data_IF_602008286053
#
_entry.id   IF_602008286053
#
_cell.length_a   1.000
_cell.length_b   1.000
_cell.length_c   1.000
_cell.angle_alpha   90.00
_cell.angle_beta   90.00
_cell.angle_gamma   90.00
#
_symmetry.space_group_name_H-M   'P 1'
#
loop_
_entity.id
_entity.type
_entity.pdbx_description
1 polymer ?
#
# COMPACT_ATOMS: atom_id res chain seq x y z
N UNK A 1 16.02 9.07 4.23
CA UNK A 1 15.90 9.60 2.70
C UNK A 1 14.93 7.68 2.11
N UNK A 2 15.48 6.51 2.57
CA UNK A 2 15.06 5.45 1.83
C UNK A 2 13.69 5.23 1.74
N UNK A 3 12.90 5.14 2.64
CA UNK A 3 11.74 5.30 2.46
C UNK A 3 11.04 5.80 1.36
N UNK A 4 11.36 7.19 0.71
CA UNK A 4 10.87 7.98 -0.35
C UNK A 4 11.62 7.52 -1.34
N UNK A 5 12.45 7.01 -1.61
CA UNK A 5 12.63 6.23 -2.74
C UNK A 5 12.38 4.73 -3.21
N UNK A 6 12.21 4.03 -1.68
CA UNK A 6 11.46 3.04 -1.90
C UNK A 6 9.91 3.04 -2.65
N UNK A 7 9.20 3.98 -1.61
CA UNK A 7 7.69 4.78 -2.32
C UNK A 7 7.93 4.65 -4.18
N UNK A 8 9.26 5.87 -4.33
CA UNK A 8 9.32 6.53 -6.05
C UNK A 8 9.31 4.77 -6.42
N UNK A 9 10.39 3.95 -6.18
CA UNK A 9 10.27 2.73 -6.95
C UNK A 9 9.24 2.31 -7.00
N UNK A 10 8.69 1.90 -5.92
CA UNK A 10 6.80 1.21 -5.85
C UNK A 10 6.01 1.37 -6.55
N UNK A 11 5.90 2.83 -6.92
CA UNK A 11 5.13 3.54 -7.95
C UNK A 11 5.81 3.66 -9.36
N UNK A 12 6.56 3.10 -9.73
CA UNK A 12 7.36 3.00 -11.12
C UNK A 12 7.12 1.83 -11.71
N UNK A 13 7.26 0.61 -10.71
CA UNK A 13 7.10 -0.76 -10.96
C UNK A 13 5.49 -1.18 -11.15
N UNK A 14 4.98 -0.52 -10.27
CA UNK A 14 3.46 -0.95 -10.19
C UNK A 14 2.59 -0.10 -10.94
N UNK A 15 3.26 1.26 -11.56
CA UNK A 15 2.29 2.51 -12.57
C UNK A 15 1.25 3.04 -11.59
N UNK A 16 1.41 2.12 -10.15
CA UNK A 16 0.51 3.27 -8.82
C UNK A 16 0.57 4.73 -8.74
N UNK A 17 -0.13 5.31 -7.84
CA UNK A 17 0.04 6.11 -7.17
C UNK A 17 0.30 5.85 -5.93
N UNK A 18 0.85 6.08 -4.69
CA UNK A 18 0.42 5.58 -3.45
C UNK A 18 0.26 6.89 -2.92
N UNK A 19 -1.26 7.47 -1.79
CA UNK A 19 -1.64 7.81 -1.43
C UNK A 19 -0.92 8.05 -0.10
N UNK A 20 -0.41 9.59 0.29
CA UNK A 20 0.65 9.86 1.61
C UNK A 20 0.02 10.39 2.89
N UNK A 21 -1.64 10.74 2.48
CA UNK A 21 -1.95 12.06 3.24
C UNK A 21 -1.78 11.54 4.31
N UNK A 22 -1.45 10.56 5.61
CA UNK A 22 -0.93 10.58 6.69
C UNK A 22 0.39 10.75 7.16
N UNK A 23 1.26 10.61 5.79
CA UNK A 23 2.47 10.89 6.22
C UNK A 23 2.73 12.85 5.96
N UNK A 24 2.08 12.74 4.93
CA UNK A 24 1.76 14.82 4.24
C UNK A 24 2.09 15.04 5.62
N UNK A 25 0.54 14.75 6.16
CA UNK A 25 0.02 15.47 7.48
C UNK A 25 1.31 15.92 8.19
N UNK A 26 2.35 14.92 8.63
CA UNK A 26 3.08 14.79 9.92
C UNK A 26 4.41 16.15 9.03
N UNK A 27 4.31 16.43 8.01
CA UNK A 27 5.00 17.57 7.34
C UNK A 27 7.07 17.42 7.80
N UNK A 28 7.04 16.29 7.69
CA UNK A 28 8.47 15.81 7.63
C UNK A 28 9.19 15.53 6.51
N UNK A 29 9.77 15.91 6.33
CA UNK A 29 10.63 15.40 4.83
C UNK A 29 11.93 14.98 5.34
N UNK A 30 12.42 13.77 4.86
CA UNK A 30 13.70 13.45 5.27
C UNK A 30 15.27 14.44 5.35
N UNK A 31 15.09 15.93 4.30
CA UNK A 31 15.71 16.92 5.02
C UNK A 31 15.76 17.64 6.48
N UNK A 32 14.62 16.97 6.70
CA UNK A 32 14.57 17.90 8.40
C UNK A 32 15.38 17.37 9.32
N UNK A 33 16.75 17.16 9.11
CA UNK A 33 17.80 16.56 9.93
C UNK A 33 17.98 16.56 11.42
N UNK A 34 17.34 18.16 11.85
CA UNK A 34 17.32 18.72 13.06
C UNK A 34 15.93 18.36 14.04
N UNK A 35 14.82 17.82 13.23
CA UNK A 35 13.48 17.68 14.21
C UNK A 35 13.29 16.30 14.94
N UNK A 36 12.88 16.11 15.98
CA UNK A 36 13.04 14.99 16.90
C UNK A 36 12.58 13.33 15.86
N UNK A 37 13.50 12.69 16.57
CA UNK A 37 13.98 11.23 16.09
C UNK A 37 12.83 10.53 16.16
N UNK A 38 12.23 10.67 16.77
CA UNK A 38 10.81 10.56 17.25
C UNK A 38 9.86 10.21 16.06
N UNK A 39 9.57 11.64 15.46
CA UNK A 39 9.13 12.03 14.35
C UNK A 39 9.44 11.50 13.15
N UNK A 40 10.82 11.31 12.98
CA UNK A 40 11.54 10.73 11.52
C UNK A 40 11.03 9.35 11.43
N UNK A 41 10.58 8.29 12.98
CA UNK A 41 10.62 7.25 13.01
C UNK A 41 8.83 6.57 12.56
N UNK A 42 8.18 8.25 13.47
CA UNK A 42 6.83 7.92 12.70
C UNK A 42 6.41 8.04 11.35
N UNK A 43 6.91 9.07 10.83
CA UNK A 43 7.22 9.34 9.21
C UNK A 43 7.43 8.17 8.73
N UNK A 44 8.22 7.07 9.25
CA UNK A 44 8.66 6.06 8.03
C UNK A 44 7.89 5.08 8.49
N UNK A 45 7.20 4.50 8.99
CA UNK A 45 5.96 3.80 9.95
C UNK A 45 4.91 3.95 8.98
N UNK A 46 4.45 5.69 9.11
CA UNK A 46 3.17 5.86 8.18
C UNK A 46 3.35 5.67 6.74
N UNK A 47 4.64 5.97 6.38
CA UNK A 47 5.17 5.90 4.36
C UNK A 47 4.94 4.18 4.58
N UNK A 48 5.56 3.50 5.33
CA UNK A 48 5.38 2.16 5.02
C UNK A 48 4.20 1.42 4.91
N UNK A 49 3.42 1.77 6.24
CA UNK A 49 2.06 1.22 5.74
C UNK A 49 1.07 1.73 4.83
N UNK A 50 1.41 3.39 4.05
CA UNK A 50 0.68 3.79 3.20
C UNK A 50 0.75 2.78 2.04
N UNK A 51 2.16 2.40 1.48
CA UNK A 51 2.38 1.39 0.61
C UNK A 51 1.95 -0.14 0.64
N UNK A 52 2.13 -0.30 1.97
CA UNK A 52 1.40 -1.73 2.08
C UNK A 52 -0.16 -1.52 2.02
N UNK A 53 -0.76 -0.66 2.19
CA UNK A 53 -2.39 -0.40 2.39
C UNK A 53 -2.56 -0.76 0.47
N UNK A 54 -1.82 0.45 -0.26
CA UNK A 54 -2.02 0.14 -1.92
C UNK A 54 -1.46 -1.15 -2.31
N UNK A 55 -0.32 -1.83 -1.92
CA UNK A 55 -0.44 -3.30 -2.06
C UNK A 55 -1.48 -4.37 -1.93
N UNK A 56 -2.01 -4.30 -0.91
CA UNK A 56 -3.00 -5.12 -0.70
C UNK A 56 -4.43 -4.61 -1.55
N UNK A 57 -4.88 -3.39 -1.65
CA UNK A 57 -6.00 -2.86 -2.11
C UNK A 57 -5.74 -3.35 -3.99
N UNK A 58 -4.43 -3.46 -4.37
CA UNK A 58 -3.44 -3.19 -5.89
C UNK A 58 -4.26 -5.07 -6.06
N UNK A 59 -3.95 -6.32 -5.02
CA UNK A 59 -3.65 -7.09 -4.74
C UNK A 59 -5.34 -7.69 -4.96
N UNK A 60 -6.01 -6.98 -4.02
CA UNK A 60 -7.72 -7.41 -3.52
C UNK A 60 -8.60 -6.97 -5.34
N UNK A 61 -8.09 -5.95 -6.00
CA UNK A 61 -8.43 -5.76 -7.46
C UNK A 61 -7.85 -6.58 -8.67
N UNK A 62 -7.01 -7.79 -8.18
CA UNK A 62 -6.29 -8.63 -9.09
C UNK A 62 -7.18 -10.19 -9.38
N UNK A 63 -8.08 -9.95 -8.40
CA UNK A 63 -8.76 -11.36 -8.03
C UNK A 63 -10.17 -11.17 -8.10
N UNK A 64 -10.69 -11.14 -9.58
CA UNK A 64 -12.02 -11.76 -9.88
C UNK A 64 -12.24 -13.66 -9.75
N UNK A 65 -12.35 -13.79 -8.46
CA UNK A 65 -13.49 -14.99 -7.98
C UNK A 65 -14.36 -15.14 -8.58
N UNK A 66 -14.78 -15.39 -9.76
CA UNK A 66 -15.32 -16.28 -10.60
C UNK A 66 -16.24 -17.15 -9.93
N UNK A 67 -17.07 -17.23 -9.11
CA UNK A 67 -17.30 -18.31 -8.21
C UNK A 67 -18.49 -19.46 -9.25
N UNK A 68 -18.24 -19.88 -10.47
CA UNK A 68 -19.27 -21.02 -10.50
C UNK A 68 -19.85 -21.62 -9.54
N UNK A 69 -20.96 -21.43 -9.98
CA UNK A 69 -22.03 -22.42 -8.91
C UNK A 69 -22.29 -23.77 -9.79
N UNK A 70 -21.62 -24.80 -8.99
CA UNK A 70 -21.25 -25.73 -9.22
C UNK A 70 -22.94 -26.87 -9.40
N UNK A 71 -23.19 -26.69 -10.61
CA UNK A 71 -24.70 -27.50 -10.77
C UNK A 71 -24.31 -28.85 -10.56
N UNK A 72 -25.05 -29.07 -9.15
CA UNK A 72 -25.76 -30.24 -8.79
C UNK A 72 -26.41 -31.03 -9.50
N UNK A 73 -25.71 -32.01 -10.86
CA UNK A 73 -26.25 -33.29 -11.42
C UNK A 73 -27.39 -33.61 -11.04
N UNK A 74 -28.77 -33.84 -11.66
CA UNK A 74 -29.56 -34.30 -11.00
C UNK A 74 -29.30 -36.09 -11.28
N UNK A 75 -29.56 -36.57 -10.00
CA UNK A 75 -29.70 -37.80 -9.91
C UNK A 75 -31.05 -38.37 -10.06
N UNK A 76 -31.52 -39.10 -10.84
CA UNK A 76 -32.78 -39.78 -11.60
C UNK A 76 -33.14 -40.79 -10.45
N UNK A 77 -34.58 -40.66 -10.12
CA UNK A 77 -35.35 -42.19 -9.50
C UNK A 77 -36.75 -41.67 -9.92
#
# INVERSE_FOLDING_TARGET
>A
MLMVQVKKYYESVSGNNVQTAEYDALQISPIHIHKNKNLHRVALLTLGNDIVSDMNATQAAQTPFTQEPSQSIVAEH
#
